data_IF_823346376481
#
_entry.id   IF_823346376481
#
_cell.length_a   1.000
_cell.length_b   1.000
_cell.length_c   1.000
_cell.angle_alpha   90.00
_cell.angle_beta   90.00
_cell.angle_gamma   90.00
#
_symmetry.space_group_name_H-M   'P 1'
#
loop_
_entity.id
_entity.type
_entity.pdbx_description
1 polymer ?
#
# COMPACT_ATOMS: atom_id res chain seq x y z
N UNK A 1 -49.40 -65.40 11.48
CA UNK A 1 -48.21 -65.30 10.64
C UNK A 1 -47.95 -64.51 9.36
N UNK A 2 -46.99 -63.77 9.86
CA UNK A 2 -47.03 -62.37 9.20
C UNK A 2 -45.33 -61.92 9.26
N UNK A 3 -44.24 -62.00 8.42
CA UNK A 3 -43.40 -61.81 8.89
C UNK A 3 -42.96 -60.29 8.42
N UNK A 4 -42.87 -59.27 9.14
CA UNK A 4 -42.06 -57.85 9.00
C UNK A 4 -40.92 -57.95 9.05
N UNK A 5 -39.89 -57.49 7.77
CA UNK A 5 -38.72 -57.33 7.11
C UNK A 5 -38.26 -55.65 7.68
N UNK A 6 -37.21 -55.92 8.67
CA UNK A 6 -36.93 -54.50 8.91
C UNK A 6 -35.87 -54.28 7.61
N UNK A 7 -35.86 -53.30 7.05
CA UNK A 7 -34.80 -52.25 6.37
C UNK A 7 -34.51 -51.33 6.75
N UNK A 8 -33.13 -51.75 7.39
CA UNK A 8 -32.08 -50.48 8.00
C UNK A 8 -31.73 -49.77 6.44
N UNK A 9 -32.20 -48.15 7.12
CA UNK A 9 -31.55 -47.00 6.07
C UNK A 9 -30.57 -46.89 6.68
N UNK A 10 -28.87 -46.87 6.09
CA UNK A 10 -28.13 -46.67 6.62
C UNK A 10 -27.86 -45.05 6.19
N UNK A 11 -27.67 -43.71 7.10
CA UNK A 11 -27.60 -42.68 7.01
C UNK A 11 -26.42 -42.29 6.62
N UNK A 12 -25.77 -41.99 5.36
CA UNK A 12 -24.45 -41.34 5.26
C UNK A 12 -24.49 -40.10 5.38
N UNK A 13 -23.90 -40.14 6.33
CA UNK A 13 -23.70 -38.08 7.19
C UNK A 13 -22.51 -37.66 6.41
N UNK A 14 -22.90 -37.27 5.22
CA UNK A 14 -21.72 -36.61 4.24
C UNK A 14 -21.21 -35.21 5.07
N UNK A 15 -20.09 -35.22 5.67
CA UNK A 15 -19.52 -34.28 6.48
C UNK A 15 -18.72 -33.13 5.00
N UNK A 16 -19.36 -32.12 5.31
CA UNK A 16 -18.98 -31.67 3.68
C UNK A 16 -18.30 -30.24 4.85
N UNK A 17 -16.83 -30.64 4.43
CA UNK A 17 -15.38 -29.67 5.70
C UNK A 17 -15.68 -28.52 4.12
N UNK A 18 -16.28 -27.61 4.58
CA UNK A 18 -16.52 -26.39 3.97
C UNK A 18 -15.20 -25.34 4.51
N UNK A 19 -13.92 -26.00 3.65
CA UNK A 19 -12.52 -24.80 3.81
C UNK A 19 -13.28 -23.55 3.40
N UNK A 20 -13.19 -22.66 4.79
CA UNK A 20 -13.10 -21.28 4.50
C UNK A 20 -11.71 -21.24 3.89
N UNK A 21 -12.21 -20.86 2.61
CA UNK A 21 -10.84 -20.16 1.47
C UNK A 21 -10.60 -18.83 2.22
N UNK A 22 -10.08 -18.34 3.26
CA UNK A 22 -10.00 -17.10 3.52
C UNK A 22 -9.42 -16.87 2.43
N UNK A 23 -9.85 -16.00 1.28
CA UNK A 23 -9.33 -15.10 0.13
C UNK A 23 -8.85 -13.78 1.02
N UNK A 24 -7.66 -13.96 1.08
CA UNK A 24 -7.06 -12.90 1.57
C UNK A 24 -7.09 -11.88 0.42
N UNK A 25 -7.79 -10.92 0.83
CA UNK A 25 -8.14 -9.57 0.10
C UNK A 25 -6.86 -9.19 -1.03
N UNK A 26 -6.11 -9.28 -1.77
CA UNK A 26 -5.32 -8.63 -2.04
C UNK A 26 -5.35 -7.29 -2.03
N UNK A 27 -5.08 -6.32 -1.54
CA UNK A 27 -5.29 -4.78 -1.08
C UNK A 27 -5.33 -4.14 -2.48
N UNK A 28 -6.93 -3.84 -2.56
CA UNK A 28 -7.92 -3.24 -3.23
C UNK A 28 -7.31 -1.73 -3.60
N UNK A 29 -6.38 -1.47 -4.56
CA UNK A 29 -6.05 -0.31 -5.06
C UNK A 29 -6.56 0.33 -5.78
N UNK A 30 -7.23 1.45 -5.84
CA UNK A 30 -8.13 2.20 -6.80
C UNK A 30 -7.64 3.33 -7.37
N UNK A 31 -6.55 3.51 -8.60
CA UNK A 31 -6.74 4.68 -8.90
C UNK A 31 -7.92 6.03 -8.86
N UNK A 32 -7.74 7.05 -7.96
CA UNK A 32 -8.16 7.98 -8.05
C UNK A 32 -8.18 8.91 -9.24
N UNK A 33 -7.23 9.61 -9.32
CA UNK A 33 -6.51 10.41 -10.62
C UNK A 33 -5.01 10.26 -10.73
N UNK A 34 -4.35 10.31 -11.56
CA UNK A 34 -2.94 10.39 -12.10
C UNK A 34 -2.78 11.31 -13.03
N UNK A 35 -3.63 12.20 -13.58
CA UNK A 35 -3.61 13.48 -14.27
C UNK A 35 -2.55 12.90 -15.60
N UNK A 36 -2.50 11.89 -15.72
CA UNK A 36 -2.18 11.38 -17.59
C UNK A 36 -3.03 11.72 -18.71
N UNK A 37 -4.41 11.73 -18.37
CA UNK A 37 -5.50 12.22 -18.92
C UNK A 37 -7.04 12.78 -18.34
N UNK A 38 -7.46 13.71 -19.04
CA UNK A 38 -8.63 14.09 -18.61
C UNK A 38 -9.88 13.60 -18.01
N UNK A 39 -9.50 12.11 -18.10
CA UNK A 39 -10.36 10.88 -17.93
C UNK A 39 -10.51 10.49 -16.62
N UNK A 40 -9.39 10.71 -16.15
CA UNK A 40 -9.16 10.69 -14.33
C UNK A 40 -9.03 11.56 -13.52
N UNK A 41 -9.61 12.77 -13.77
CA UNK A 41 -10.61 13.87 -13.63
C UNK A 41 -11.40 14.71 -13.92
N UNK A 42 -12.86 15.07 -13.49
CA UNK A 42 -13.67 16.09 -13.83
C UNK A 42 -13.39 17.75 -13.91
N UNK A 43 -12.73 18.19 -13.13
CA UNK A 43 -11.52 19.36 -12.83
C UNK A 43 -11.09 19.57 -12.01
N UNK A 44 -10.24 20.63 -11.98
CA UNK A 44 -9.33 21.20 -11.20
C UNK A 44 -9.21 21.94 -10.85
N UNK A 45 -9.15 22.67 -9.75
CA UNK A 45 -9.03 23.92 -9.43
C UNK A 45 -8.44 24.45 -7.99
N UNK A 46 -7.95 26.11 -7.84
CA UNK A 46 -7.78 26.10 -6.33
C UNK A 46 -9.09 26.58 -5.09
N UNK A 47 -8.70 25.78 -4.09
CA UNK A 47 -9.57 26.54 -3.10
C UNK A 47 -8.90 26.38 -1.60
N UNK A 48 -9.78 27.16 -0.76
CA UNK A 48 -9.64 27.73 0.59
C UNK A 48 -10.20 27.35 1.13
N UNK A 49 -10.73 26.82 2.74
CA UNK A 49 -11.63 26.59 3.23
C UNK A 49 -12.22 27.73 4.54
N UNK A 50 -11.06 28.50 4.54
CA UNK A 50 -10.85 30.00 4.83
C UNK A 50 -11.99 30.94 4.91
N UNK A 51 -12.93 31.12 5.30
CA UNK A 51 -14.39 32.41 5.03
C UNK A 51 -13.55 33.04 4.38
N UNK A 52 -13.02 34.13 4.81
CA UNK A 52 -12.11 35.46 4.16
C UNK A 52 -11.40 35.42 3.53
N UNK A 53 -11.01 33.94 2.76
CA UNK A 53 -10.09 33.40 1.35
C UNK A 53 -10.32 34.25 0.52
N UNK A 54 -9.80 35.34 -0.20
CA UNK A 54 -9.97 35.79 -1.49
C UNK A 54 -9.79 34.50 -2.68
N UNK A 55 -9.50 33.43 -2.46
CA UNK A 55 -9.37 32.45 -3.28
C UNK A 55 -11.09 31.78 -3.00
N UNK A 56 -11.64 32.06 -2.30
CA UNK A 56 -13.14 31.28 -1.91
C UNK A 56 -13.98 32.03 -2.54
N UNK A 57 -13.78 33.31 -2.76
CA UNK A 57 -15.23 34.23 -3.24
C UNK A 57 -14.84 33.98 -4.63
N UNK A 58 -13.68 33.64 -4.93
CA UNK A 58 -12.98 33.99 -6.44
C UNK A 58 -13.04 35.59 -6.61
N UNK A 59 -12.59 36.41 -5.57
CA UNK A 59 -11.91 37.82 -5.93
C UNK A 59 -10.71 37.58 -6.48
N UNK A 60 -9.45 36.32 -6.07
CA UNK A 60 -8.66 36.15 -6.49
C UNK A 60 -8.45 34.96 -7.17
N UNK A 61 -8.00 34.74 -8.36
CA UNK A 61 -7.81 33.39 -9.21
C UNK A 61 -6.93 32.50 -8.48
N UNK A 62 -6.62 31.46 -8.28
CA UNK A 62 -5.34 30.20 -7.98
C UNK A 62 -5.33 30.25 -8.92
N UNK A 63 -3.77 29.56 -9.42
CA UNK A 63 -2.83 29.17 -10.45
C UNK A 63 -2.96 27.71 -10.04
N UNK A 64 -3.46 26.61 -10.60
CA UNK A 64 -3.51 25.06 -11.04
C UNK A 64 -3.64 24.93 -12.01
N UNK A 65 -2.62 23.42 -13.06
CA UNK A 65 -2.90 23.01 -13.89
C UNK A 65 -2.13 21.77 -14.05
N UNK A 66 -2.38 21.24 -15.21
CA UNK A 66 -1.86 19.95 -15.32
C UNK A 66 -0.82 20.01 -16.43
N UNK A 67 0.90 19.88 -16.09
CA UNK A 67 1.69 20.05 -16.57
C UNK A 67 2.69 18.39 -17.12
N UNK A 68 3.68 19.10 -18.19
CA UNK A 68 4.60 18.10 -18.33
C UNK A 68 5.30 17.85 -17.13
N UNK A 69 5.27 16.46 -16.52
CA UNK A 69 6.18 16.03 -15.95
C UNK A 69 7.60 16.29 -15.98
N UNK A 70 8.81 17.37 -15.24
CA UNK A 70 9.68 17.55 -15.29
C UNK A 70 10.85 17.16 -14.00
N UNK A 71 9.93 15.94 -13.12
CA UNK A 71 10.62 15.71 -11.71
C UNK A 71 10.64 14.40 -12.37
N UNK A 72 11.37 13.51 -12.98
CA UNK A 72 11.54 12.14 -13.26
C UNK A 72 12.85 12.17 -13.05
N UNK A 73 13.87 12.62 -12.38
CA UNK A 73 15.08 11.89 -12.11
C UNK A 73 14.84 10.84 -11.11
N UNK A 74 15.81 9.85 -11.34
CA UNK A 74 15.69 8.63 -10.19
C UNK A 74 16.42 9.52 -8.74
N UNK A 75 16.03 8.59 -7.77
CA UNK A 75 16.73 9.04 -6.64
C UNK A 75 18.62 8.52 -7.07
N UNK A 76 19.28 9.48 -6.36
CA UNK A 76 20.63 9.32 -6.86
C UNK A 76 21.26 8.21 -5.16
N UNK A 77 20.46 7.93 -4.16
CA UNK A 77 20.62 7.01 -3.47
C UNK A 77 20.10 5.78 -3.65
N UNK A 78 18.68 5.37 -4.24
CA UNK A 78 18.33 5.10 -4.24
C UNK A 78 17.81 4.02 -5.79
N UNK A 79 18.15 4.61 -6.27
CA UNK A 79 17.85 4.34 -7.99
C UNK A 79 17.24 4.03 -8.61
N UNK A 80 15.99 4.28 -8.29
CA UNK A 80 14.62 4.62 -9.02
C UNK A 80 13.85 5.92 -8.99
N UNK A 81 12.64 5.72 -10.03
CA UNK A 81 12.17 7.18 -10.18
C UNK A 81 11.23 7.31 -9.81
N UNK A 82 10.84 8.06 -8.74
CA UNK A 82 10.16 8.35 -7.43
C UNK A 82 8.53 8.18 -8.53
N UNK A 83 8.48 9.30 -9.00
CA UNK A 83 7.51 9.42 -9.86
C UNK A 83 7.63 9.56 -11.68
N UNK A 84 7.08 8.38 -12.13
CA UNK A 84 7.43 8.03 -13.74
C UNK A 84 6.33 8.88 -14.54
N UNK A 85 5.42 9.26 -14.05
CA UNK A 85 4.28 9.86 -14.91
C UNK A 85 4.90 10.88 -15.84
N UNK A 86 3.69 10.78 -16.52
CA UNK A 86 4.26 11.51 -18.27
C UNK A 86 3.69 13.44 -17.72
N UNK A 87 2.24 13.37 -16.80
CA UNK A 87 1.53 14.65 -16.28
C UNK A 87 1.92 14.14 -15.15
N UNK A 88 1.48 15.80 -14.47
CA UNK A 88 1.86 16.11 -12.78
C UNK A 88 0.69 17.36 -12.88
N UNK A 89 -0.17 17.59 -11.91
CA UNK A 89 -0.39 18.76 -11.03
C UNK A 89 0.30 19.88 -11.04
N UNK A 90 0.42 20.81 -11.38
CA UNK A 90 1.29 21.88 -11.03
C UNK A 90 0.32 22.85 -9.79
N UNK A 91 0.62 23.12 -8.72
CA UNK A 91 0.14 24.27 -8.08
C UNK A 91 0.81 25.46 -8.02
N UNK A 92 0.26 26.64 -7.67
CA UNK A 92 1.12 27.76 -7.00
C UNK A 92 0.48 27.92 -5.81
N UNK A 93 0.89 27.37 -4.65
CA UNK A 93 1.05 27.36 -2.99
C UNK A 93 1.09 28.94 -2.97
N UNK A 94 0.03 29.62 -3.08
CA UNK A 94 0.27 31.75 -2.95
C UNK A 94 0.05 31.69 -1.15
N UNK A 95 1.53 33.08 -0.75
CA UNK A 95 1.31 33.41 0.01
C UNK A 95 -0.09 33.91 0.59
N UNK A 96 -0.68 34.45 -0.15
CA UNK A 96 -2.43 34.89 0.31
C UNK A 96 -3.13 33.49 0.71
N UNK A 97 -2.83 32.78 0.35
CA UNK A 97 -4.04 31.41 0.55
C UNK A 97 -3.48 31.30 2.11
N UNK A 98 -4.68 30.53 2.90
CA UNK A 98 -4.66 29.93 4.58
C UNK A 98 -3.97 28.76 4.42
N UNK A 99 -3.79 28.27 5.62
CA UNK A 99 -3.26 26.45 5.90
C UNK A 99 -4.34 25.63 5.58
N UNK A 100 -5.60 26.23 5.05
CA UNK A 100 -6.26 25.10 4.46
C UNK A 100 -6.39 25.68 2.47
N UNK A 101 -5.36 26.54 2.02
CA UNK A 101 -5.57 26.77 0.76
C UNK A 101 -4.69 25.72 -0.10
N UNK A 102 -5.18 24.70 -1.20
CA UNK A 102 -4.69 24.01 -2.08
C UNK A 102 -5.41 23.83 -3.34
N UNK A 103 -5.10 22.57 -3.62
CA UNK A 103 -5.52 22.05 -5.09
C UNK A 103 -7.25 21.46 -4.88
N UNK A 104 -7.72 21.93 -5.32
CA UNK A 104 -9.16 20.80 -5.52
C UNK A 104 -9.40 20.08 -6.72
N UNK A 105 -9.61 18.86 -6.64
CA UNK A 105 -9.40 18.07 -7.63
C UNK A 105 -10.96 17.18 -7.69
N UNK A 106 -11.66 17.66 -8.99
CA UNK A 106 -13.35 17.26 -8.52
C UNK A 106 -12.81 15.83 -9.21
N UNK A 107 -13.48 14.69 -8.69
CA UNK A 107 -13.28 13.22 -8.75
C UNK A 107 -13.81 12.69 -9.90
N UNK A 108 -13.49 11.74 -11.18
CA UNK A 108 -14.71 11.24 -11.98
C UNK A 108 -15.37 10.41 -11.34
N UNK A 109 -14.63 9.24 -11.02
CA UNK A 109 -15.04 8.15 -10.12
C UNK A 109 -14.94 8.76 -8.26
N UNK A 110 -16.30 9.15 -7.84
CA UNK A 110 -16.55 8.92 -6.35
C UNK A 110 -16.15 7.86 -5.44
N UNK A 111 -15.72 7.86 -4.25
CA UNK A 111 -15.66 7.12 -3.55
C UNK A 111 -16.39 7.00 -2.60
N UNK A 112 -16.57 5.76 -1.48
CA UNK A 112 -17.88 6.20 -0.21
C UNK A 112 -16.62 5.88 0.64
N UNK A 113 -16.93 6.89 1.99
CA UNK A 113 -16.08 6.70 3.42
C UNK A 113 -16.68 5.53 4.16
N UNK A 114 -15.93 4.35 4.31
CA UNK A 114 -16.36 3.25 5.07
C UNK A 114 -15.46 3.31 6.50
N UNK A 115 -16.24 2.58 7.22
CA UNK A 115 -15.71 2.22 8.25
C UNK A 115 -14.53 1.11 8.49
N UNK A 116 -13.99 0.14 7.73
CA UNK A 116 -13.31 0.00 7.46
C UNK A 116 -11.92 0.38 6.94
N UNK A 117 -10.78 -0.14 7.37
CA UNK A 117 -9.46 0.95 6.71
C UNK A 117 -9.27 0.95 5.21
N UNK A 118 -9.42 2.82 5.41
CA UNK A 118 -8.79 3.19 4.04
C UNK A 118 -8.06 4.07 4.38
N UNK A 119 -7.05 4.69 3.38
CA UNK A 119 -5.70 5.48 3.26
C UNK A 119 -6.45 5.87 2.15
N UNK A 120 -6.02 7.13 1.70
CA UNK A 120 -5.86 8.13 0.11
C UNK A 120 -3.69 7.91 0.35
N UNK A 121 -3.25 7.54 -0.58
CA UNK A 121 -1.82 8.26 -1.07
C UNK A 121 -2.06 9.15 -2.19
N UNK A 122 -1.30 10.48 -2.00
CA UNK A 122 -0.69 10.87 -2.69
C UNK A 122 0.39 11.38 -2.91
N UNK A 123 0.98 11.04 -4.40
CA UNK A 123 2.11 12.18 -4.62
C UNK A 123 2.47 13.17 -4.41
N UNK A 124 3.11 14.16 -3.97
CA UNK A 124 3.50 15.63 -3.45
C UNK A 124 5.27 15.81 -3.46
N UNK A 125 5.74 16.66 -3.93
CA UNK A 125 6.43 17.31 -4.91
C UNK A 125 6.49 18.94 -3.70
N UNK A 126 6.99 19.38 -3.05
CA UNK A 126 7.29 20.32 -2.38
C UNK A 126 8.90 21.09 -2.43
N UNK A 127 9.02 22.12 -2.19
CA UNK A 127 10.11 22.96 -2.15
C UNK A 127 10.52 23.01 -0.70
N UNK A 128 9.41 23.30 0.42
CA UNK A 128 9.29 23.11 1.38
C UNK A 128 8.60 22.20 2.35
N UNK A 129 9.52 22.10 3.47
CA UNK A 129 8.81 21.32 4.49
C UNK A 129 7.82 21.79 5.34
N UNK A 130 6.74 21.00 5.26
CA UNK A 130 5.46 21.37 5.82
C UNK A 130 4.65 20.12 6.41
N UNK A 131 3.56 20.29 7.17
CA UNK A 131 2.25 19.15 6.86
C UNK A 131 1.79 19.31 5.74
N UNK A 132 1.03 18.09 5.53
CA UNK A 132 0.21 17.85 4.45
C UNK A 132 -1.28 17.69 4.99
N UNK A 133 -2.07 18.42 4.72
CA UNK A 133 -3.66 17.92 4.54
C UNK A 133 -4.57 17.71 3.41
N UNK A 134 -5.39 16.51 3.41
CA UNK A 134 -6.01 16.54 2.96
C UNK A 134 -7.62 16.32 3.68
N UNK A 135 -8.36 16.67 2.34
CA UNK A 135 -9.84 17.39 2.79
C UNK A 135 -10.49 16.44 2.21
N UNK A 136 -11.76 15.69 2.24
CA UNK A 136 -12.80 15.21 0.90
C UNK A 136 -14.09 15.43 1.43
N UNK A 137 -14.40 15.97 0.52
CA UNK A 137 -15.41 16.40 0.42
C UNK A 137 -17.23 15.85 -0.66
N UNK A 138 -18.11 15.89 0.46
CA UNK A 138 -19.39 14.93 -0.57
C UNK A 138 -19.97 16.10 -1.34
N UNK A 139 -19.61 17.38 -1.52
CA UNK A 139 -20.62 18.05 -1.72
C UNK A 139 -21.21 17.47 -3.19
N UNK A 140 -22.41 17.94 -3.32
CA UNK A 140 -23.38 17.31 -4.78
C UNK A 140 -23.22 18.53 -5.72
N UNK A 141 -23.02 19.84 -5.46
CA UNK A 141 -23.08 21.11 -6.38
C UNK A 141 -21.55 21.19 -6.60
N UNK A 142 -20.56 20.27 -6.42
CA UNK A 142 -19.57 20.83 -6.57
C UNK A 142 -18.74 22.29 -6.10
N UNK A 143 -19.99 22.87 -5.14
CA UNK A 143 -19.65 23.76 -4.12
C UNK A 143 -18.85 23.42 -2.76
N UNK A 144 -17.47 23.15 -2.11
CA UNK A 144 -17.50 22.61 -1.68
C UNK A 144 -17.51 23.62 -0.29
N UNK A 145 -17.50 25.03 -0.62
CA UNK A 145 -17.54 25.65 0.74
C UNK A 145 -19.28 25.85 1.37
N UNK A 146 -20.08 24.68 0.47
CA UNK A 146 -21.39 24.36 1.05
C UNK A 146 -21.42 23.19 1.71
N UNK A 147 -20.90 22.63 1.69
CA UNK A 147 -20.57 21.18 2.18
C UNK A 147 -20.72 21.08 3.67
N UNK A 148 -21.78 20.23 4.37
CA UNK A 148 -22.24 20.47 6.05
C UNK A 148 -21.02 19.78 6.51
N UNK A 149 -20.03 19.52 7.41
CA UNK A 149 -19.10 19.00 7.97
C UNK A 149 -19.55 17.85 8.15
N UNK A 150 -20.82 17.56 8.32
CA UNK A 150 -21.05 15.71 8.14
C UNK A 150 -20.72 15.07 7.10
N UNK A 151 -20.42 15.69 5.76
CA UNK A 151 -20.16 15.53 4.45
C UNK A 151 -18.39 15.94 3.86
N UNK A 152 -17.35 15.55 5.37
CA UNK A 152 -16.27 16.09 5.25
C UNK A 152 -15.47 15.37 5.98
N UNK A 153 -14.31 14.87 5.43
CA UNK A 153 -12.94 14.49 6.32
C UNK A 153 -11.73 15.18 6.08
N UNK A 154 -11.15 15.48 7.50
CA UNK A 154 -10.21 15.72 7.08
C UNK A 154 -8.75 14.82 8.09
N UNK A 155 -7.62 14.87 7.44
CA UNK A 155 -6.98 14.33 7.46
C UNK A 155 -5.33 15.42 7.46
N UNK A 156 -4.77 15.17 8.38
CA UNK A 156 -3.72 15.64 8.49
C UNK A 156 -2.52 14.90 8.46
N UNK A 157 -1.13 15.36 7.87
CA UNK A 157 0.05 14.44 8.12
C UNK A 157 1.06 14.65 10.09
N UNK A 158 1.49 13.36 10.30
CA UNK A 158 2.00 13.88 11.73
C UNK A 158 3.34 14.10 11.24
N UNK A 159 3.89 13.82 10.07
CA UNK A 159 5.08 14.65 9.79
C UNK A 159 5.36 15.37 8.40
N UNK A 160 5.96 16.18 8.59
CA UNK A 160 6.40 17.53 7.80
C UNK A 160 6.12 16.36 6.11
N UNK A 161 6.11 16.50 5.30
CA UNK A 161 7.15 16.80 3.84
C UNK A 161 8.48 16.83 3.56
N UNK A 162 8.80 16.19 3.11
CA UNK A 162 10.65 16.19 2.60
C UNK A 162 10.87 17.37 1.45
N UNK A 163 11.49 18.50 1.91
CA UNK A 163 11.85 19.22 0.71
C UNK A 163 12.14 18.90 -0.37
N UNK A 164 11.84 19.08 -1.70
CA UNK A 164 12.96 18.99 -2.97
C UNK A 164 12.92 17.64 -3.51
N UNK A 165 11.94 16.64 -3.06
CA UNK A 165 11.39 15.56 -2.93
C UNK A 165 10.33 14.79 -3.27
N UNK A 166 9.92 13.57 -4.20
CA UNK A 166 8.25 13.28 -4.03
C UNK A 166 8.15 12.59 -2.81
N UNK A 167 7.35 13.24 -2.14
CA UNK A 167 7.06 12.55 -0.57
C UNK A 167 5.44 11.46 -1.37
N UNK A 168 5.44 10.47 -0.60
CA UNK A 168 4.20 9.72 -0.99
C UNK A 168 3.32 9.89 0.64
N UNK A 169 2.50 10.63 0.06
CA UNK A 169 1.73 11.01 1.85
C UNK A 169 0.94 10.18 1.59
N UNK A 170 0.30 9.63 3.09
CA UNK A 170 -0.98 8.53 3.05
C UNK A 170 -1.47 9.41 4.43
N UNK A 171 -2.64 9.77 3.61
CA UNK A 171 -4.01 10.03 4.48
C UNK A 171 -4.81 8.84 4.77
N UNK A 172 -5.26 8.77 6.12
CA UNK A 172 -6.66 7.73 6.83
C UNK A 172 -7.14 8.79 6.49
N UNK A 173 -8.67 8.01 5.52
CA UNK A 173 -9.39 8.35 5.51
C UNK A 173 -10.87 7.84 5.61
N UNK A 174 -10.61 6.86 6.44
CA UNK A 174 -11.71 5.68 7.32
C UNK A 174 -13.29 6.95 7.85
N UNK A 175 -13.96 6.28 8.26
CA UNK A 175 -14.95 6.75 8.80
C UNK A 175 -16.82 6.20 8.78
N UNK A 176 -17.47 6.70 9.77
CA UNK A 176 -18.49 5.41 9.57
C UNK A 176 -19.99 6.47 8.79
N UNK A 177 -20.07 7.61 8.43
CA UNK A 177 -20.71 8.36 7.74
C UNK A 177 -21.21 8.02 6.57
N UNK A 178 -20.68 7.24 5.85
CA UNK A 178 -20.63 6.62 5.24
C UNK A 178 -20.75 7.35 3.89
N UNK A 179 -20.22 8.66 3.90
CA UNK A 179 -20.09 9.72 2.60
C UNK A 179 -19.83 9.46 1.67
N UNK A 180 -20.00 9.92 0.44
CA UNK A 180 -19.50 9.73 -0.89
C UNK A 180 -18.78 10.77 -1.20
N UNK A 181 -17.29 10.77 -0.59
CA UNK A 181 -16.44 11.99 -1.62
C UNK A 181 -16.27 12.01 -2.85
N UNK A 182 -16.74 13.18 -3.53
CA UNK A 182 -16.67 14.00 -4.73
C UNK A 182 -15.54 14.54 -5.15
N UNK A 183 -14.94 15.36 -4.22
CA UNK A 183 -14.04 16.47 -4.50
C UNK A 183 -12.91 15.72 -3.56
N UNK A 184 -11.30 16.23 -3.64
CA UNK A 184 -10.32 16.38 -2.65
C UNK A 184 -9.81 17.31 -2.98
N UNK A 185 -9.43 18.52 -1.58
CA UNK A 185 -9.07 19.15 -1.84
C UNK A 185 -6.76 18.78 -0.76
N UNK A 186 -6.14 18.84 -1.54
CA UNK A 186 -4.98 18.76 -1.28
C UNK A 186 -4.39 19.96 -0.50
N UNK A 187 -4.02 20.11 0.29
CA UNK A 187 -3.35 21.05 0.85
C UNK A 187 -1.97 20.87 1.45
N UNK A 188 -1.08 21.09 0.42
CA UNK A 188 0.73 20.88 0.44
C UNK A 188 0.81 21.32 1.60
N UNK A 189 0.55 22.74 2.13
CA UNK A 189 1.31 23.57 3.48
C UNK A 189 0.14 23.78 4.52
N UNK A 190 -0.26 22.92 5.50
CA UNK A 190 -0.92 23.06 6.27
C UNK A 190 -0.81 23.90 7.70
N UNK A 191 1.01 24.46 7.68
CA UNK A 191 1.18 25.32 8.88
C UNK A 191 0.22 26.25 9.25
N UNK A 192 0.25 26.51 10.65
CA UNK A 192 -0.78 26.89 11.43
C UNK A 192 0.76 27.81 12.60
N UNK A 193 0.47 28.95 12.60
CA UNK A 193 -0.33 30.29 12.01
C UNK A 193 0.58 30.47 10.65
N UNK A 194 -0.44 30.69 9.63
CA UNK A 194 0.24 31.14 8.40
C UNK A 194 1.13 31.94 7.83
N UNK A 195 2.45 31.82 7.34
CA UNK A 195 3.20 33.44 7.58
C UNK A 195 4.40 33.47 6.53
N UNK A 196 3.65 32.63 4.64
CA UNK A 196 4.43 32.66 4.00
C UNK A 196 4.46 33.87 3.11
N UNK A 197 5.89 34.24 3.11
CA UNK A 197 6.42 35.32 2.54
C UNK A 197 6.22 35.68 0.96
N UNK A 198 6.28 34.47 0.68
CA UNK A 198 6.49 34.22 -1.18
C UNK A 198 5.80 32.91 -1.41
N UNK A 199 5.05 33.13 -2.83
CA UNK A 199 4.27 32.21 -3.48
C UNK A 199 5.45 30.83 -3.89
N UNK A 200 5.31 29.69 -3.84
CA UNK A 200 5.82 28.58 -4.59
C UNK A 200 5.21 27.71 -5.13
N UNK A 201 5.86 27.01 -6.36
CA UNK A 201 5.13 25.81 -7.00
C UNK A 201 5.28 24.45 -6.12
N UNK A 202 4.45 23.84 -6.26
CA UNK A 202 4.28 22.26 -5.53
C UNK A 202 3.36 21.78 -6.64
N UNK A 203 3.93 20.22 -7.06
CA UNK A 203 3.48 19.45 -7.34
C UNK A 203 3.08 18.08 -7.00
N UNK A 204 1.70 17.58 -7.52
CA UNK A 204 0.74 16.59 -6.99
C UNK A 204 0.32 15.81 -7.92
N UNK A 205 0.51 14.42 -7.62
CA UNK A 205 0.26 12.65 -8.60
C UNK A 205 -0.35 12.02 -8.11
N UNK A 206 -0.75 11.23 -8.65
CA UNK A 206 -1.06 9.57 -8.98
C UNK A 206 -1.75 9.70 -7.01
N UNK A 207 -2.85 9.99 -6.73
CA UNK A 207 -4.21 9.99 -6.04
C UNK A 207 -4.70 8.57 -6.45
N UNK A 208 -4.33 7.71 -5.12
CA UNK A 208 -4.91 6.18 -5.02
C UNK A 208 -5.34 5.70 -3.54
N UNK A 209 -6.65 5.34 -3.88
CA UNK A 209 -7.07 4.71 -2.77
C UNK A 209 -6.97 3.64 -1.98
N UNK A 210 -6.89 3.04 -1.18
CA UNK A 210 -6.07 1.79 -0.76
C UNK A 210 -6.38 1.14 0.73
N UNK A 211 -6.86 -0.18 1.03
CA UNK A 211 -6.94 -0.37 2.48
C UNK A 211 -5.10 -0.28 3.32
N UNK A 212 -4.57 0.37 2.52
CA UNK A 212 -2.91 -0.05 3.31
C UNK A 212 -1.87 1.29 3.86
N UNK A 213 -1.84 1.80 4.72
CA UNK A 213 -0.91 2.38 5.35
C UNK A 213 0.71 2.91 4.94
N UNK A 214 1.24 1.66 4.43
CA UNK A 214 2.14 1.54 3.83
C UNK A 214 2.94 2.40 2.69
N UNK A 215 3.64 3.29 2.78
CA UNK A 215 4.04 3.90 1.55
C UNK A 215 4.48 3.55 0.41
N UNK A 216 4.15 4.10 -0.68
CA UNK A 216 4.60 3.06 -2.02
C UNK A 216 5.97 3.37 -1.69
N UNK A 217 6.55 4.82 -1.48
CA UNK A 217 7.92 4.55 -1.33
C UNK A 217 8.65 5.48 0.01
N UNK A 218 9.39 5.89 0.43
CA UNK A 218 9.97 6.58 1.93
C UNK A 218 10.89 7.29 0.92
N UNK A 219 10.84 9.00 1.39
CA UNK A 219 11.58 9.82 1.13
C UNK A 219 12.60 9.82 2.17
N UNK A 220 12.49 9.74 3.43
CA UNK A 220 13.46 9.72 4.40
C UNK A 220 14.19 8.62 4.55
N UNK A 221 15.40 8.87 4.77
CA UNK A 221 16.33 8.54 5.25
C UNK A 221 17.14 7.47 4.40
N UNK A 222 18.05 6.33 4.61
CA UNK A 222 19.11 5.12 3.91
C UNK A 222 17.75 4.56 3.60
N UNK A 223 16.88 3.80 4.02
CA UNK A 223 15.52 3.00 3.96
C UNK A 223 14.99 3.34 3.47
N UNK A 224 14.77 3.28 1.84
CA UNK A 224 13.84 3.23 1.19
C UNK A 224 12.75 2.58 1.14
N UNK A 225 11.62 2.19 1.65
CA UNK A 225 10.52 1.18 1.02
C UNK A 225 9.95 1.54 -0.25
N UNK A 226 10.16 0.20 -0.88
CA UNK A 226 9.33 0.48 -2.52
C UNK A 226 8.54 -0.91 -1.70
N UNK A 227 7.35 -0.66 -1.93
CA UNK A 227 6.03 -1.01 -2.43
C UNK A 227 5.85 -2.16 -3.47
N UNK A 228 6.36 -3.15 -3.24
CA UNK A 228 5.85 -3.99 -4.47
C UNK A 228 4.86 -4.42 -4.97
N UNK A 229 4.31 -4.76 -6.28
CA UNK A 229 2.98 -5.06 -6.97
C UNK A 229 3.41 -6.03 -7.54
N UNK A 230 1.94 -6.69 -7.88
CA UNK A 230 1.83 -7.90 -8.90
C UNK A 230 2.45 -7.49 -9.99
N UNK A 231 3.50 -8.60 -10.49
CA UNK A 231 4.52 -8.41 -11.54
C UNK A 231 5.87 -8.04 -11.00
N UNK A 232 6.40 -7.82 -10.05
CA UNK A 232 7.50 -7.09 -9.79
C UNK A 232 8.02 -8.45 -9.73
N UNK A 233 9.32 -8.21 -9.96
CA UNK A 233 10.65 -8.86 -9.09
C UNK A 233 11.25 -8.65 -7.98
N UNK A 234 11.03 -10.16 -7.15
CA UNK A 234 11.47 -10.18 -5.58
C UNK A 234 12.85 -11.04 -5.98
N UNK A 235 13.28 -10.90 -4.97
CA UNK A 235 14.08 -11.41 -3.72
C UNK A 235 14.16 -12.77 -3.33
N UNK A 236 14.77 -14.34 -3.60
CA UNK A 236 14.47 -15.38 -2.48
C UNK A 236 15.84 -15.31 -1.70
N UNK A 237 15.41 -15.86 -0.99
CA UNK A 237 17.08 -15.98 -0.02
C UNK A 237 16.62 -17.07 0.92
N UNK A 238 17.90 -17.56 1.73
CA UNK A 238 17.66 -18.39 2.88
C UNK A 238 18.13 -17.76 4.04
N UNK A 239 17.88 -18.20 4.64
CA UNK A 239 17.76 -17.21 6.31
C UNK A 239 18.05 -18.11 7.09
N UNK A 240 18.82 -17.62 8.25
CA UNK A 240 19.24 -18.41 9.33
C UNK A 240 19.36 -17.59 10.41
N UNK A 241 18.80 -17.91 11.85
CA UNK A 241 18.67 -17.25 12.62
C UNK A 241 19.12 -17.73 13.79
N UNK A 242 19.03 -17.16 14.80
CA UNK A 242 19.78 -17.32 16.70
C UNK A 242 18.70 -18.32 17.36
N UNK A 243 17.37 -19.04 16.96
CA UNK A 243 17.06 -20.24 17.34
C UNK A 243 17.16 -21.49 16.43
N UNK A 244 17.80 -21.68 15.83
CA UNK A 244 18.49 -22.51 14.96
C UNK A 244 17.73 -23.10 13.59
N UNK A 245 17.39 -21.84 13.01
CA UNK A 245 16.65 -21.76 11.90
C UNK A 245 17.86 -21.92 10.81
N UNK A 246 17.74 -22.90 9.59
CA UNK A 246 18.68 -22.59 8.89
C UNK A 246 19.73 -23.45 8.88
N UNK A 247 19.84 -24.63 9.93
CA UNK A 247 20.61 -25.50 10.66
C UNK A 247 20.05 -26.83 9.90
N UNK A 248 20.88 -28.04 10.07
CA UNK A 248 20.91 -29.04 9.63
C UNK A 248 19.85 -30.04 8.81
N UNK A 249 19.96 -28.87 7.27
CA UNK A 249 19.20 -29.12 5.90
C UNK A 249 19.55 -28.07 5.51
N UNK A 250 18.53 -28.14 4.13
CA UNK A 250 18.49 -26.96 3.05
C UNK A 250 17.01 -27.04 2.86
N UNK A 251 16.32 -25.70 1.78
CA UNK A 251 14.83 -25.21 1.51
C UNK A 251 15.73 -25.04 0.01
N UNK A 252 15.28 -25.77 -0.50
CA UNK A 252 15.48 -26.00 -2.51
C UNK A 252 13.99 -25.34 -2.97
N UNK A 253 14.31 -24.58 -4.40
CA UNK A 253 13.69 -24.37 -5.40
C UNK A 253 12.48 -26.28 -5.76
N UNK A 254 11.84 -26.17 -6.32
CA UNK A 254 11.19 -27.41 -6.95
C UNK A 254 12.13 -28.30 -7.89
N UNK A 255 13.28 -27.64 -8.46
CA UNK A 255 13.83 -27.65 -9.48
C UNK A 255 15.25 -28.13 -8.87
N UNK A 256 15.50 -28.19 -7.66
CA UNK A 256 16.52 -28.67 -6.76
C UNK A 256 17.81 -27.45 -6.55
N UNK A 257 17.47 -26.33 -7.71
CA UNK A 257 18.59 -25.47 -7.02
C UNK A 257 18.46 -24.60 -5.80
N UNK A 258 19.51 -23.69 -5.51
CA UNK A 258 19.62 -23.15 -4.07
C UNK A 258 18.42 -21.84 -4.18
N UNK A 259 17.76 -21.57 -3.24
CA UNK A 259 17.24 -20.51 -3.65
C UNK A 259 17.35 -19.15 -3.02
N UNK A 260 18.81 -19.26 -2.85
CA UNK A 260 19.71 -17.50 -2.40
C UNK A 260 20.08 -17.04 -4.22
N UNK A 261 20.01 -15.97 -4.15
CA UNK A 261 20.34 -15.70 -5.30
C UNK A 261 19.47 -15.62 -6.63
N UNK A 262 17.85 -16.32 -6.80
CA UNK A 262 17.14 -16.84 -7.20
C UNK A 262 16.26 -15.53 -7.28
N UNK A 263 14.75 -15.11 -8.17
CA UNK A 263 14.32 -14.49 -7.94
C UNK A 263 12.31 -14.76 -7.98
N UNK A 264 11.70 -14.05 -7.42
CA UNK A 264 10.26 -14.70 -8.06
C UNK A 264 9.38 -13.55 -8.48
N UNK A 265 7.82 -14.00 -8.67
CA UNK A 265 7.18 -12.82 -9.08
C UNK A 265 6.42 -12.36 -8.03
N UNK A 266 6.51 -11.51 -8.00
CA UNK A 266 5.02 -11.29 -6.92
C UNK A 266 3.81 -11.08 -7.49
N UNK A 267 3.12 -11.72 -6.38
CA UNK A 267 1.36 -12.47 -6.71
C UNK A 267 1.72 -13.39 -7.35
N UNK A 268 2.83 -14.07 -7.33
CA UNK A 268 3.14 -15.73 -8.42
C UNK A 268 3.23 -16.61 -7.57
N UNK A 269 2.62 -17.79 -7.52
CA UNK A 269 2.92 -18.52 -6.58
C UNK A 269 4.92 -19.48 -6.68
N UNK A 270 5.27 -19.44 -5.16
CA UNK A 270 7.07 -20.47 -5.38
C UNK A 270 6.45 -21.69 -4.75
N UNK A 271 7.19 -22.73 -5.39
CA UNK A 271 7.58 -24.14 -4.85
C UNK A 271 8.83 -24.22 -4.72
N UNK A 272 8.52 -24.82 -3.22
CA UNK A 272 10.11 -25.44 -2.60
C UNK A 272 9.98 -26.64 -2.46
N UNK A 273 11.25 -27.00 -1.90
CA UNK A 273 11.17 -28.32 -1.00
C UNK A 273 12.41 -28.42 0.05
N UNK A 274 12.29 -29.07 1.04
CA UNK A 274 13.16 -29.60 1.88
C UNK A 274 13.90 -30.56 1.96
N UNK A 275 15.00 -30.28 2.59
CA UNK A 275 15.97 -31.19 2.13
C UNK A 275 16.69 -31.39 4.15
N UNK A 276 16.37 -32.74 4.56
CA UNK A 276 16.93 -32.42 5.58
C UNK A 276 18.57 -33.28 5.18
N UNK A 277 19.24 -33.03 6.41
CA UNK A 277 20.87 -33.25 6.95
C UNK A 277 20.46 -34.84 7.13
N UNK A 278 21.61 -36.05 6.72
CA UNK A 278 21.40 -37.27 7.45
C UNK A 278 20.83 -36.99 8.93
N UNK A 279 20.31 -37.61 9.65
CA UNK A 279 20.13 -37.73 11.01
C UNK A 279 19.12 -36.64 11.50
N UNK A 280 18.93 -35.87 10.38
CA UNK A 280 17.62 -34.76 10.58
C UNK A 280 16.40 -35.16 10.23
N UNK A 281 15.23 -34.78 10.56
CA UNK A 281 14.23 -34.73 9.94
C UNK A 281 13.02 -33.02 9.71
N UNK A 282 12.11 -32.46 8.98
CA UNK A 282 12.20 -31.18 8.35
C UNK A 282 10.84 -31.21 9.84
N UNK A 283 11.07 -30.11 9.99
CA UNK A 283 9.98 -29.81 11.69
C UNK A 283 9.07 -28.43 10.55
N UNK A 284 9.46 -27.80 10.28
CA UNK A 284 8.50 -26.18 9.93
C UNK A 284 9.59 -25.35 8.99
N UNK A 285 8.92 -24.66 8.03
CA UNK A 285 9.36 -23.24 7.52
C UNK A 285 9.04 -22.11 7.95
N UNK A 286 9.71 -21.37 8.24
CA UNK A 286 9.23 -19.84 8.55
C UNK A 286 9.54 -18.73 7.10
N UNK A 287 8.43 -18.30 6.51
CA UNK A 287 8.85 -17.32 5.77
C UNK A 287 8.56 -16.09 6.06
N UNK A 288 9.48 -15.36 5.80
CA UNK A 288 9.35 -14.06 6.23
C UNK A 288 9.27 -13.14 4.81
N UNK A 289 8.31 -12.56 4.80
CA UNK A 289 8.18 -11.82 3.45
C UNK A 289 7.50 -10.37 4.00
N UNK A 290 7.63 -9.39 2.88
CA UNK A 290 7.49 -7.72 3.45
C UNK A 290 7.72 -6.92 1.49
N UNK A 291 7.22 -5.90 2.15
CA UNK A 291 6.88 -5.34 1.35
C UNK A 291 8.26 -4.20 0.55
N UNK A 292 9.14 -4.33 1.64
CA UNK A 292 10.15 -3.40 1.30
C UNK A 292 11.63 -4.22 0.93
N UNK A 293 13.03 -3.73 0.87
CA UNK A 293 13.84 -3.86 0.29
C UNK A 293 15.02 -3.97 0.59
N UNK A 294 15.15 -3.28 1.31
CA UNK A 294 16.97 -2.70 2.17
C UNK A 294 16.96 -3.66 3.07
N UNK A 295 18.14 -4.30 3.07
CA UNK A 295 18.87 -5.37 4.00
C UNK A 295 18.19 -5.23 5.56
N UNK A 296 18.40 -3.63 5.84
CA UNK A 296 18.37 -3.19 7.26
C UNK A 296 16.84 -3.27 7.51
N UNK A 297 15.84 -3.89 7.27
CA UNK A 297 14.14 -3.12 7.31
C UNK A 297 13.84 -4.40 7.89
N UNK A 298 14.30 -5.43 8.86
CA UNK A 298 14.28 -6.27 9.36
C UNK A 298 12.44 -6.00 10.53
N UNK A 299 12.34 -5.07 10.61
CA UNK A 299 11.09 -4.83 11.20
C UNK A 299 10.13 -5.09 10.68
N UNK A 300 10.24 -4.54 9.55
CA UNK A 300 8.99 -4.78 8.41
C UNK A 300 8.20 -6.00 7.65
N UNK A 301 9.40 -7.13 8.12
CA UNK A 301 8.64 -8.56 7.49
C UNK A 301 7.77 -8.95 8.55
N UNK A 302 6.84 -9.61 7.92
CA UNK A 302 5.45 -10.23 8.50
C UNK A 302 6.23 -11.87 8.07
N UNK A 303 6.19 -12.71 9.19
CA UNK A 303 6.44 -14.02 9.52
C UNK A 303 5.10 -14.80 9.33
N UNK A 304 5.20 -15.91 8.13
CA UNK A 304 3.99 -17.19 8.01
C UNK A 304 5.22 -18.35 8.68
N UNK A 305 4.21 -18.96 9.70
CA UNK A 305 5.18 -20.41 9.55
C UNK A 305 4.22 -21.30 9.02
N UNK A 306 4.90 -22.34 8.03
CA UNK A 306 4.56 -23.77 7.26
C UNK A 306 4.89 -25.12 8.34
N UNK A 307 3.99 -25.78 8.80
CA UNK A 307 4.35 -26.58 9.57
C UNK A 307 4.90 -27.79 8.56
N UNK A 308 5.54 -28.52 8.63
CA UNK A 308 5.52 -30.28 8.20
C UNK A 308 4.73 -31.01 7.84
N UNK A 309 3.80 -31.03 8.23
CA UNK A 309 2.78 -31.71 8.23
C UNK A 309 1.45 -31.07 6.56
N UNK A 310 2.13 -29.60 6.39
CA UNK A 310 1.48 -28.88 5.12
C UNK A 310 2.46 -28.75 3.71
N UNK A 311 3.98 -30.09 4.10
CA UNK A 311 4.26 -30.22 3.09
C UNK A 311 4.07 -31.63 2.40
N UNK A 312 3.92 -31.61 1.17
CA UNK A 312 3.68 -32.55 0.08
C UNK A 312 4.48 -33.50 -0.22
N UNK A 313 5.18 -34.51 -0.20
CA UNK A 313 6.20 -35.03 -0.14
C UNK A 313 7.46 -33.98 -0.61
N UNK A 314 7.64 -33.88 0.75
CA UNK A 314 8.48 -33.07 1.12
C UNK A 314 8.55 -31.32 0.45
N UNK A 315 7.50 -31.26 -0.24
CA UNK A 315 7.40 -29.99 -1.03
C UNK A 315 6.44 -29.11 -0.55
N UNK A 316 6.80 -27.63 -0.44
CA UNK A 316 5.34 -26.80 -0.54
C UNK A 316 5.45 -25.77 -1.13
N UNK A 317 4.09 -25.33 -1.82
CA UNK A 317 3.72 -23.98 -2.62
C UNK A 317 3.66 -23.05 -1.87
N UNK A 318 4.49 -21.75 -1.86
CA UNK A 318 4.47 -20.21 -0.99
C UNK A 318 3.42 -19.72 -2.09
N UNK A 319 2.29 -19.47 -1.29
CA UNK A 319 0.72 -18.86 -1.93
C UNK A 319 1.37 -17.50 -2.20
N UNK A 320 0.59 -17.15 -3.92
CA UNK A 320 0.64 -15.78 -4.65
C UNK A 320 0.45 -14.59 -3.32
N UNK A 321 -0.59 -14.90 -2.46
CA UNK A 321 -0.48 -13.82 -1.53
C UNK A 321 0.21 -13.83 -0.38
N UNK A 322 1.68 -14.76 -0.39
CA UNK A 322 2.64 -14.26 -0.01
C UNK A 322 3.83 -14.18 -0.45
N UNK A 323 3.63 -13.95 -1.88
CA UNK A 323 4.81 -13.47 -2.73
C UNK A 323 4.25 -12.22 -3.31
N UNK A 324 4.33 -11.23 -2.09
CA UNK A 324 3.84 -9.76 -2.28
C UNK A 324 5.49 -8.91 -2.16
N UNK A 325 6.27 -9.70 -2.00
CA UNK A 325 7.77 -8.98 -1.71
C UNK A 325 8.96 -9.70 -1.96
N UNK A 326 10.50 -9.08 -1.13
CA UNK A 326 11.05 -9.76 -1.20
C UNK A 326 11.18 -11.75 0.12
N UNK A 327 10.90 -12.61 -0.36
CA UNK A 327 11.25 -13.63 0.61
C UNK A 327 12.70 -14.01 1.52
N UNK A 328 12.59 -14.22 2.66
CA UNK A 328 13.36 -15.16 3.29
C UNK A 328 12.93 -16.48 3.52
N UNK A 329 13.12 -17.32 3.49
CA UNK A 329 12.84 -18.59 4.15
C UNK A 329 13.95 -19.17 4.84
N UNK A 330 13.17 -19.59 6.03
CA UNK A 330 14.65 -20.18 6.95
C UNK A 330 13.89 -21.29 7.59
N UNK A 331 14.18 -22.55 7.08
CA UNK A 331 13.81 -24.04 7.11
C UNK A 331 14.34 -24.67 9.04
N UNK A 332 13.35 -25.34 9.51
CA UNK A 332 13.83 -25.65 10.90
C UNK A 332 13.57 -27.23 10.81
N UNK A 333 14.83 -27.98 11.28
CA UNK A 333 14.76 -29.35 11.52
C UNK A 333 15.01 -29.74 12.71
N UNK A 334 15.10 -30.89 13.02
CA UNK A 334 14.99 -31.69 14.40
C UNK A 334 15.70 -33.05 14.50
N UNK A 335 16.36 -33.38 15.05
CA UNK A 335 17.23 -35.00 15.08
C UNK A 335 16.35 -35.88 14.90
N UNK A 336 16.42 -36.84 14.52
CA UNK A 336 15.63 -38.22 14.55
C UNK A 336 15.69 -38.65 15.83
N UNK A 337 14.86 -39.00 16.61
CA UNK A 337 15.36 -39.58 17.64
C UNK A 337 16.01 -40.60 17.24
N UNK A 338 17.42 -41.40 18.09
CA UNK A 338 18.15 -42.31 17.72
C UNK A 338 16.87 -43.77 18.39
N UNK A 339 16.85 -44.88 17.22
CA UNK A 339 15.60 -45.80 17.38
C UNK A 339 16.51 -46.57 18.67
#
# INVERSE_FOLDING_TARGET
>A
MNKSKYIGKSLALSLALLSSLSISAQTAEKKLCDFESTDSYASVGVYDTWENSPFRDGSVKGNVRVVNNHLTAADPVRGFVPNPSSKILALQRSRFGSNTFGALVALKQPFAQTKQKQYVHVKIYSPKSAPAMLIGLGNRDDRPHQSPLSEQFWSITSQPLVANQWNDVVFPVSGSNGITIRNLLIVPDATSPHNLMEDFAVYIDDIVLTDDDAPFFSTSGKNAVKRFKAGDVVSLSRGVDALGGGLNGDILLADGSAVTGKTAICGKPVKVKAVPAPGFKFSKLVIRHGRYLDGEQQNNWVETTVSASQFRDGEYTIPAKIVDGDIRLIPYFSSEAAK
#
